data_IF_479766368096
#
_entry.id   IF_479766368096
#
_cell.length_a   1.000
_cell.length_b   1.000
_cell.length_c   1.000
_cell.angle_alpha   90.00
_cell.angle_beta   90.00
_cell.angle_gamma   90.00
#
_symmetry.space_group_name_H-M   'P 1'
#
loop_
_entity.id
_entity.type
_entity.pdbx_description
1 polymer ?
#
# COMPACT_ATOMS: atom_id res chain seq x y z
N UNK A 1 49.37 -16.29 13.97
CA UNK A 1 48.84 -14.74 14.86
C UNK A 1 47.27 -14.88 14.99
N UNK A 2 46.99 -15.31 15.87
CA UNK A 2 45.58 -15.65 16.59
C UNK A 2 44.64 -14.15 17.15
N UNK A 3 43.73 -13.98 16.17
CA UNK A 3 42.47 -13.12 16.82
C UNK A 3 41.95 -13.69 17.98
N UNK A 4 41.81 -12.85 18.67
CA UNK A 4 41.36 -13.02 19.66
C UNK A 4 39.59 -12.87 19.65
N UNK A 5 39.22 -13.30 20.03
CA UNK A 5 37.33 -13.65 20.45
C UNK A 5 36.74 -12.67 21.39
N UNK A 6 36.07 -12.19 20.37
CA UNK A 6 35.10 -10.89 21.38
C UNK A 6 34.08 -12.07 22.13
N UNK A 7 34.10 -11.34 23.55
CA UNK A 7 33.47 -11.55 24.64
C UNK A 7 31.72 -11.62 24.32
N UNK A 8 31.61 -13.31 24.09
CA UNK A 8 29.62 -13.22 24.40
C UNK A 8 29.06 -12.37 25.22
N UNK A 9 28.17 -11.49 24.02
CA UNK A 9 27.38 -10.52 24.59
C UNK A 9 26.20 -11.38 24.76
N UNK A 10 25.80 -11.37 26.67
CA UNK A 10 24.63 -12.25 26.85
C UNK A 10 23.32 -11.55 26.11
N UNK A 11 22.63 -12.02 25.16
CA UNK A 11 21.07 -11.70 25.39
C UNK A 11 20.70 -11.40 26.73
N UNK A 12 19.83 -10.61 26.60
CA UNK A 12 18.61 -9.71 27.67
C UNK A 12 17.87 -10.99 27.78
N UNK A 13 17.02 -10.87 29.13
CA UNK A 13 16.00 -12.12 28.92
C UNK A 13 14.56 -11.62 28.47
N UNK A 14 14.55 -12.47 26.80
CA UNK A 14 13.14 -12.03 26.83
C UNK A 14 12.14 -11.82 27.74
N UNK A 15 11.40 -10.91 27.68
CA UNK A 15 10.31 -10.39 28.23
C UNK A 15 8.99 -11.40 28.12
N UNK A 16 8.30 -11.91 28.90
CA UNK A 16 7.51 -13.04 28.40
C UNK A 16 6.01 -11.98 27.84
N UNK A 17 5.83 -12.30 26.44
CA UNK A 17 4.97 -11.50 25.75
C UNK A 17 3.79 -11.77 27.13
N UNK A 18 3.07 -10.81 27.08
CA UNK A 18 1.93 -10.53 28.31
C UNK A 18 0.87 -11.57 27.40
N UNK A 19 0.55 -12.58 28.20
CA UNK A 19 -0.63 -13.64 27.78
C UNK A 19 -2.02 -13.13 27.60
N UNK A 20 -2.44 -13.17 26.61
CA UNK A 20 -3.90 -12.58 26.14
C UNK A 20 -4.59 -13.24 27.02
N UNK A 21 -5.90 -12.02 27.72
CA UNK A 21 -6.53 -12.91 28.58
C UNK A 21 -7.59 -14.02 28.03
N UNK A 22 -7.58 -14.83 29.09
CA UNK A 22 -8.63 -16.37 28.43
C UNK A 22 -9.84 -15.69 28.26
N UNK A 23 -10.41 -16.40 27.30
CA UNK A 23 -11.74 -15.98 27.15
C UNK A 23 -12.59 -16.39 28.35
N UNK A 24 -13.93 -15.76 27.82
CA UNK A 24 -14.77 -15.70 29.51
C UNK A 24 -15.23 -17.52 29.63
N UNK A 25 -15.79 -17.92 30.33
CA UNK A 25 -16.61 -19.24 30.85
C UNK A 25 -17.77 -20.04 29.93
N UNK A 26 -18.03 -18.74 29.17
CA UNK A 26 -18.92 -18.57 28.51
C UNK A 26 -19.70 -18.96 26.88
N UNK A 27 -18.36 -18.59 26.07
CA UNK A 27 -17.87 -18.75 25.23
C UNK A 27 -17.99 -17.12 24.21
N UNK A 28 -18.62 -16.17 24.87
CA UNK A 28 -19.01 -15.01 24.69
C UNK A 28 -17.60 -14.59 24.68
N UNK A 29 -16.77 -14.33 24.15
CA UNK A 29 -16.52 -12.65 23.57
C UNK A 29 -17.40 -11.85 24.00
N UNK A 30 -16.93 -10.61 24.40
CA UNK A 30 -18.08 -9.23 24.31
C UNK A 30 -18.67 -8.89 23.19
N UNK A 31 -19.72 -9.05 22.78
CA UNK A 31 -19.74 -8.52 21.25
C UNK A 31 -19.17 -6.60 21.04
N UNK A 32 -17.54 -7.07 20.65
CA UNK A 32 -17.19 -5.70 20.30
C UNK A 32 -17.70 -4.91 19.63
N UNK A 33 -18.38 -4.02 19.52
CA UNK A 33 -18.96 -3.12 18.52
C UNK A 33 -17.47 -2.15 17.80
N UNK A 34 -16.42 -2.38 18.44
CA UNK A 34 -14.88 -2.00 18.17
C UNK A 34 -14.35 -3.10 16.95
N UNK A 35 -14.75 -4.42 16.32
CA UNK A 35 -14.04 -5.49 15.92
C UNK A 35 -14.22 -4.18 14.49
N UNK A 36 -15.48 -3.67 13.94
CA UNK A 36 -15.83 -2.77 12.16
C UNK A 36 -14.96 -2.04 12.45
N UNK A 37 -14.68 -1.40 13.04
CA UNK A 37 -13.71 -0.07 13.39
C UNK A 37 -12.16 -0.26 13.06
N UNK A 38 -11.70 -1.33 14.04
CA UNK A 38 -10.23 -2.19 13.72
C UNK A 38 -10.01 -2.39 12.60
N UNK A 39 -10.57 -3.34 11.82
CA UNK A 39 -10.72 -3.41 10.15
C UNK A 39 -10.55 -2.25 9.42
N UNK A 40 -11.56 -1.36 9.75
CA UNK A 40 -11.82 -0.36 8.56
C UNK A 40 -11.00 1.44 8.99
N UNK A 41 -10.69 1.23 10.51
CA UNK A 41 -10.24 2.81 10.59
C UNK A 41 -8.09 2.15 10.95
N UNK A 42 -7.52 3.67 10.15
CA UNK A 42 -6.22 3.38 10.34
C UNK A 42 -5.77 3.38 12.40
N UNK A 43 -5.28 2.13 12.41
CA UNK A 43 -4.68 1.73 14.49
C UNK A 43 -3.67 3.22 14.48
N UNK A 44 -2.77 3.39 13.41
CA UNK A 44 -0.72 3.76 13.76
C UNK A 44 -0.32 3.18 14.53
N UNK A 45 -0.60 1.74 15.36
CA UNK A 45 0.09 1.48 16.30
C UNK A 45 0.32 -0.05 16.08
N UNK A 46 1.33 -0.82 16.89
CA UNK A 46 1.82 -2.26 17.13
C UNK A 46 0.52 -3.26 17.05
N UNK A 47 -0.42 -2.87 16.33
CA UNK A 47 -1.75 -4.24 16.53
C UNK A 47 -1.64 -3.90 14.44
N UNK A 48 -1.82 -5.94 14.49
CA UNK A 48 -2.15 -6.43 12.99
C UNK A 48 -2.76 -7.30 13.47
N UNK A 49 -4.49 -7.17 13.09
CA UNK A 49 -5.66 -8.28 13.19
C UNK A 49 -5.42 -9.16 12.03
N UNK A 50 -5.69 -10.46 12.66
CA UNK A 50 -5.57 -11.48 11.93
C UNK A 50 -6.80 -12.08 10.82
N UNK A 51 -7.31 -12.13 9.94
CA UNK A 51 -8.73 -12.19 9.24
C UNK A 51 -8.27 -14.03 8.12
N UNK A 52 -9.42 -14.76 8.58
CA UNK A 52 -9.02 -16.01 7.55
C UNK A 52 -10.08 -15.53 6.73
N UNK A 53 -9.49 -16.22 5.46
CA UNK A 53 -10.50 -16.05 4.49
C UNK A 53 -10.60 -17.57 3.58
N UNK A 54 -11.94 -17.79 2.65
CA UNK A 54 -11.62 -19.05 2.23
C UNK A 54 -11.61 -19.20 1.03
N UNK A 55 -11.63 -17.90 0.48
CA UNK A 55 -10.98 -18.18 -1.30
C UNK A 55 -10.39 -16.64 -1.34
N UNK A 56 -9.67 -16.54 -2.89
CA UNK A 56 -8.75 -15.39 -3.04
C UNK A 56 -10.30 -14.06 -3.53
N UNK A 57 -11.17 -14.80 -3.89
CA UNK A 57 -11.93 -13.69 -4.43
C UNK A 57 -12.48 -12.84 -3.00
N UNK A 58 -12.80 -13.92 -1.46
CA UNK A 58 -13.13 -13.09 -0.62
C UNK A 58 -12.02 -12.55 0.12
N UNK A 59 -10.81 -12.89 -0.37
CA UNK A 59 -9.54 -12.00 0.17
C UNK A 59 -9.62 -10.29 -0.72
N UNK A 60 -9.92 -10.57 -2.04
CA UNK A 60 -9.56 -9.49 -2.80
C UNK A 60 -10.63 -8.66 -2.40
N UNK A 61 -11.94 -8.86 -2.78
CA UNK A 61 -13.42 -8.01 -1.40
C UNK A 61 -12.85 -7.49 0.02
N UNK A 62 -12.46 -8.38 0.68
CA UNK A 62 -12.02 -7.74 2.37
C UNK A 62 -10.69 -6.53 2.09
N UNK A 63 -10.02 -7.01 1.33
CA UNK A 63 -8.85 -6.06 0.70
C UNK A 63 -9.61 -4.75 0.34
N UNK A 64 -10.18 -4.98 -1.09
CA UNK A 64 -11.04 -3.47 -1.47
C UNK A 64 -11.46 -3.03 -0.56
N UNK A 65 -12.74 -3.83 0.18
CA UNK A 65 -13.94 -3.28 1.32
C UNK A 65 -13.32 -2.14 2.19
N UNK A 66 -11.84 -1.49 2.72
CA UNK A 66 -11.76 -0.48 2.82
C UNK A 66 -11.83 1.07 2.05
N UNK A 67 -11.96 1.96 2.66
CA UNK A 67 -11.89 3.27 2.16
C UNK A 67 -10.50 3.78 1.75
N UNK A 68 -9.23 3.18 2.32
CA UNK A 68 -8.07 3.31 1.90
C UNK A 68 -7.74 2.59 0.64
N UNK A 69 -5.96 3.08 0.20
CA UNK A 69 -6.13 2.17 -0.70
C UNK A 69 -4.28 2.27 -1.18
N UNK A 70 -3.63 2.81 0.03
CA UNK A 70 -2.37 3.56 0.09
C UNK A 70 -1.27 2.30 -0.79
N UNK A 71 -0.85 0.99 -0.25
CA UNK A 71 -0.34 -0.39 -0.58
C UNK A 71 -1.02 -1.45 -0.13
N UNK A 72 -0.32 -2.30 -0.53
CA UNK A 72 -0.58 -4.01 -0.18
C UNK A 72 -0.20 -4.93 -0.14
N UNK A 73 0.33 -5.77 0.30
CA UNK A 73 1.50 -6.73 -0.29
C UNK A 73 0.49 -8.45 -0.14
N UNK A 74 1.41 -8.85 -0.91
CA UNK A 74 1.00 -10.32 -1.31
C UNK A 74 2.06 -11.49 -1.02
N UNK A 75 1.94 -12.11 -0.25
CA UNK A 75 2.31 -13.34 -0.29
C UNK A 75 2.15 -14.73 -0.48
N UNK A 76 2.61 -15.10 -1.80
CA UNK A 76 2.33 -16.28 -2.38
C UNK A 76 3.08 -17.05 -3.06
N UNK A 77 3.27 -18.35 -3.61
CA UNK A 77 4.03 -19.07 -4.26
C UNK A 77 2.97 -18.64 -5.45
N UNK A 78 2.07 -19.04 -5.35
CA UNK A 78 1.11 -19.30 -6.79
C UNK A 78 1.69 -18.06 -7.88
N UNK A 79 2.00 -18.52 -9.14
CA UNK A 79 1.66 -17.16 -10.16
C UNK A 79 0.63 -16.59 -10.31
N UNK A 80 -0.45 -17.56 -10.27
CA UNK A 80 -1.85 -17.36 -10.79
C UNK A 80 -2.42 -16.04 -10.14
N UNK A 81 -2.13 -16.57 -8.16
CA UNK A 81 -3.06 -15.72 -7.48
C UNK A 81 -1.93 -14.23 -7.77
N UNK A 82 -0.80 -14.35 -7.58
CA UNK A 82 -0.08 -13.14 -7.77
C UNK A 82 -0.73 -11.83 -9.01
N UNK A 83 -0.89 -12.62 -9.90
CA UNK A 83 -1.61 -11.84 -11.43
C UNK A 83 -2.75 -11.47 -11.11
N UNK A 84 -3.46 -12.16 -10.40
CA UNK A 84 -4.69 -11.74 -10.23
C UNK A 84 -4.95 -10.70 -9.25
N UNK A 85 -4.20 -10.89 -8.15
CA UNK A 85 -4.07 -9.71 -6.99
C UNK A 85 -3.19 -8.11 -7.27
N UNK A 86 -2.54 -8.47 -8.28
CA UNK A 86 -1.56 -7.18 -9.39
C UNK A 86 -3.00 -6.33 -10.26
N UNK A 87 -4.17 -7.00 -10.55
CA UNK A 87 -4.99 -6.42 -11.30
C UNK A 87 -5.89 -6.11 -10.99
N UNK A 88 -6.60 -6.58 -9.78
CA UNK A 88 -7.88 -6.30 -8.91
C UNK A 88 -7.36 -5.93 -7.79
N UNK A 89 -6.21 -5.68 -7.13
CA UNK A 89 -6.55 -4.82 -5.30
C UNK A 89 -6.71 -3.55 -6.05
N UNK A 90 -7.16 -2.66 -5.40
CA UNK A 90 -7.04 -0.91 -5.58
C UNK A 90 -6.26 -0.38 -4.51
N UNK A 91 -4.98 -0.53 -4.85
CA UNK A 91 -3.91 0.29 -4.33
C UNK A 91 -2.90 0.79 -5.21
N UNK A 92 -2.41 1.78 -4.18
CA UNK A 92 -1.29 2.54 -4.83
C UNK A 92 -0.01 1.63 -5.29
N UNK A 93 0.58 1.25 -4.55
CA UNK A 93 1.66 -0.22 -4.67
C UNK A 93 0.88 -1.59 -4.04
N UNK A 94 1.32 -2.43 -5.05
CA UNK A 94 1.25 -3.74 -4.70
C UNK A 94 2.30 -4.37 -4.96
N UNK A 95 2.96 -4.79 -3.96
CA UNK A 95 4.05 -5.63 -3.28
C UNK A 95 3.47 -7.07 -3.57
N UNK A 96 4.81 -7.93 -4.48
CA UNK A 96 4.18 -9.47 -4.24
C UNK A 96 5.76 -9.75 -3.57
N UNK A 97 5.49 -10.61 -2.50
CA UNK A 97 6.50 -11.69 -1.94
C UNK A 97 7.63 -10.42 -1.07
N UNK A 98 7.60 -9.20 -0.95
CA UNK A 98 7.82 -8.08 -0.58
C UNK A 98 7.83 -7.57 0.69
N UNK A 99 8.62 -7.32 1.64
CA UNK A 99 8.61 -6.70 3.11
C UNK A 99 8.19 -4.93 2.96
N UNK A 100 7.33 -4.55 1.84
CA UNK A 100 7.37 -2.77 1.69
C UNK A 100 8.81 -2.39 1.28
N UNK A 101 9.48 -2.77 0.29
CA UNK A 101 10.67 -2.14 0.02
C UNK A 101 10.51 -1.30 -0.58
N UNK A 102 11.12 0.19 -0.08
CA UNK A 102 10.59 1.54 -1.29
C UNK A 102 11.83 1.22 -2.27
N UNK A 103 11.20 2.69 -2.99
CA UNK A 103 11.63 2.19 -4.52
C UNK A 103 11.67 4.09 -4.70
N UNK A 104 12.84 5.26 -4.87
CA UNK A 104 12.86 6.40 -5.59
C UNK A 104 12.35 6.55 -6.74
N UNK A 105 12.78 5.67 -7.28
CA UNK A 105 12.47 5.73 -9.26
C UNK A 105 10.93 5.20 -9.47
N UNK A 106 10.31 4.59 -8.70
CA UNK A 106 8.75 4.19 -8.68
C UNK A 106 7.85 5.66 -8.07
N UNK A 107 6.72 5.54 -8.89
CA UNK A 107 5.55 6.26 -8.20
C UNK A 107 5.00 5.73 -7.19
N UNK A 108 4.76 7.29 -5.67
CA UNK A 108 4.17 6.16 -4.66
C UNK A 108 2.79 7.22 -4.22
N UNK A 109 2.19 6.64 -4.17
CA UNK A 109 0.95 7.28 -3.69
C UNK A 109 -0.41 6.84 -4.12
N UNK A 110 -1.14 6.79 -3.01
CA UNK A 110 -2.34 5.94 -2.62
C UNK A 110 -3.79 6.06 -3.97
N UNK A 111 -4.65 5.16 -3.54
CA UNK A 111 -6.08 5.09 -3.93
C UNK A 111 -6.90 5.65 -3.36
N UNK A 112 -8.19 5.88 -3.67
CA UNK A 112 -9.45 6.26 -3.27
C UNK A 112 -9.49 7.70 -1.98
N UNK A 113 -9.24 7.14 -0.45
CA UNK A 113 -8.57 7.98 0.06
C UNK A 113 -7.59 8.18 0.71
N UNK A 114 -6.71 7.52 0.30
CA UNK A 114 -5.09 7.40 0.77
C UNK A 114 -4.31 8.66 0.03
N UNK A 115 -5.15 8.97 -0.93
CA UNK A 115 -4.29 10.64 -1.88
C UNK A 115 -5.13 10.88 -3.33
N UNK A 116 -4.55 11.92 -3.80
CA UNK A 116 -4.44 12.08 -5.26
C UNK A 116 -3.17 12.63 -5.40
N UNK A 117 -3.06 12.14 -6.63
CA UNK A 117 -1.64 12.24 -7.21
C UNK A 117 -0.42 11.36 -7.08
N UNK A 118 1.05 11.29 -7.18
CA UNK A 118 1.75 10.73 -6.94
C UNK A 118 3.07 11.50 -6.51
N UNK A 119 3.89 10.99 -5.26
CA UNK A 119 4.67 11.47 -5.54
C UNK A 119 6.04 10.16 -5.81
N UNK A 120 7.60 10.84 -5.95
CA UNK A 120 8.64 9.85 -6.18
C UNK A 120 8.64 9.76 -7.99
N UNK A 121 9.46 8.92 -8.36
CA UNK A 121 9.47 8.90 -9.92
C UNK A 121 9.25 9.94 -10.71
N UNK A 122 8.99 9.37 -12.16
CA UNK A 122 8.69 10.60 -13.05
C UNK A 122 7.30 11.44 -12.64
N UNK A 123 6.36 10.58 -12.04
CA UNK A 123 5.20 11.30 -11.93
C UNK A 123 5.45 12.20 -10.71
N UNK A 124 5.88 12.04 -10.05
CA UNK A 124 6.16 13.12 -8.66
C UNK A 124 6.91 14.03 -9.26
N UNK A 125 7.75 13.90 -10.09
CA UNK A 125 8.57 15.73 -10.74
C UNK A 125 7.53 16.00 -11.88
N UNK A 126 6.30 15.31 -12.17
CA UNK A 126 5.67 16.05 -12.95
C UNK A 126 4.23 17.32 -12.27
N UNK A 127 4.13 16.44 -10.87
CA UNK A 127 3.83 17.06 -9.87
C UNK A 127 3.84 19.05 -9.74
N UNK A 128 5.15 19.31 -9.93
CA UNK A 128 6.16 20.39 -9.83
C UNK A 128 6.18 21.18 -11.23
N UNK A 129 5.41 20.40 -11.74
CA UNK A 129 5.93 21.35 -13.49
C UNK A 129 4.28 21.74 -14.19
N UNK A 130 4.50 22.80 -15.03
CA UNK A 130 3.26 23.77 -15.15
C UNK A 130 3.95 23.25 -16.87
N UNK A 131 2.38 22.81 -17.53
CA UNK A 131 2.68 22.42 -19.19
C UNK A 131 2.56 23.75 -19.87
N UNK A 132 3.17 23.88 -20.26
CA UNK A 132 2.90 25.28 -21.76
C UNK A 132 2.38 24.46 -23.13
N UNK A 133 1.90 24.82 -23.75
CA UNK A 133 1.12 24.52 -25.22
C UNK A 133 1.77 25.97 -26.16
N UNK A 134 2.72 25.46 -27.15
CA UNK A 134 3.31 26.54 -28.02
C UNK A 134 2.57 25.89 -29.50
N UNK A 135 1.69 26.64 -30.07
CA UNK A 135 1.66 26.67 -31.57
C UNK A 135 2.71 28.05 -32.39
N UNK A 136 3.07 27.77 -33.48
CA UNK A 136 4.51 28.49 -33.92
C UNK A 136 3.61 28.28 -35.14
N UNK A 137 3.48 28.98 -36.20
CA UNK A 137 3.35 29.39 -37.05
C UNK A 137 4.50 30.15 -38.00
N UNK A 138 5.14 29.32 -38.71
CA UNK A 138 6.67 30.59 -39.02
C UNK A 138 6.62 31.62 -39.96
N UNK A 139 5.81 31.36 -40.73
CA UNK A 139 5.34 32.31 -41.98
C UNK A 139 3.96 33.68 -41.11
N UNK A 140 4.03 34.99 -41.69
CA UNK A 140 3.17 35.55 -41.54
C UNK A 140 2.21 35.84 -42.67
N UNK A 141 1.57 34.93 -42.67
CA UNK A 141 0.69 34.92 -44.51
C UNK A 141 -0.77 34.45 -43.80
N UNK A 142 -1.63 35.48 -44.44
CA UNK A 142 -2.89 35.02 -44.43
C UNK A 142 -3.33 33.29 -44.85
N UNK A 143 -4.20 33.08 -44.14
CA UNK A 143 -4.57 31.51 -44.07
C UNK A 143 -6.03 31.48 -44.87
N UNK A 144 -5.72 31.21 -45.40
CA UNK A 144 -7.18 30.89 -46.57
C UNK A 144 -7.81 29.75 -46.33
N UNK A 145 -8.30 28.76 -45.18
CA UNK A 145 -8.80 28.15 -44.42
C UNK A 145 -9.25 29.06 -43.15
N UNK A 146 -8.68 30.86 -42.98
CA UNK A 146 -8.85 30.94 -41.85
C UNK A 146 -9.69 32.10 -42.65
N UNK A 147 -10.59 33.18 -41.25
CA UNK A 147 -11.88 33.86 -41.67
C UNK A 147 -12.25 34.42 -43.23
N UNK A 148 -13.03 34.82 -43.76
CA UNK A 148 -14.50 34.27 -43.77
C UNK A 148 -15.04 33.49 -44.36
N UNK A 149 -15.11 32.04 -43.29
CA UNK A 149 -16.65 30.71 -43.86
C UNK A 149 -17.40 32.36 -44.12
#
# INVERSE_FOLDING_TARGET
>A
MRVPRSPSRTRPPRKPWRRWPSPHPNGWMAPWPERENLLREETFGPVAPIVPVRSLDEAIELANGTRFGLGGNVYTGDLATAVRCMRELKAGTVWINDPLTDNDAGPFGGFKQSGLGRELGQEGLEAFQETKHVHMETLIEEKEWWYPY
#
